data_IF_786012205697
#
_entry.id   IF_786012205697
#
_cell.length_a   1.000
_cell.length_b   1.000
_cell.length_c   1.000
_cell.angle_alpha   90.00
_cell.angle_beta   90.00
_cell.angle_gamma   90.00
#
_symmetry.space_group_name_H-M   'P 1'
#
loop_
_entity.id
_entity.type
_entity.pdbx_description
1 polymer ?
#
# COMPACT_ATOMS: atom_id res chain seq x y z
N UNK A 1 26.86 61.99 42.65
CA UNK A 1 27.37 60.42 41.78
C UNK A 1 26.44 59.61 42.08
N UNK A 2 25.43 59.12 41.42
CA UNK A 2 24.57 58.29 41.10
C UNK A 2 25.28 56.70 40.19
N UNK A 3 25.26 55.41 40.91
CA UNK A 3 25.72 54.51 40.04
C UNK A 3 24.66 53.46 39.71
N UNK A 4 24.78 53.52 38.31
CA UNK A 4 23.86 53.08 37.70
C UNK A 4 24.01 51.60 37.77
N UNK A 5 23.11 50.55 38.52
CA UNK A 5 23.32 49.37 38.11
C UNK A 5 22.93 48.81 36.62
N UNK A 6 23.87 48.04 35.79
CA UNK A 6 23.28 47.13 34.45
C UNK A 6 22.54 45.95 34.90
N UNK A 7 21.68 45.59 34.48
CA UNK A 7 20.85 44.01 34.60
C UNK A 7 21.12 43.77 33.37
N UNK A 8 22.06 42.51 33.61
CA UNK A 8 22.08 41.78 32.83
C UNK A 8 20.76 40.66 32.40
N UNK A 9 20.02 40.54 31.49
CA UNK A 9 19.07 39.63 31.04
C UNK A 9 19.79 38.54 30.13
N UNK A 10 19.87 37.59 30.58
CA UNK A 10 20.29 36.18 29.98
C UNK A 10 19.18 35.90 29.39
N UNK A 11 19.63 35.51 28.11
CA UNK A 11 18.55 34.69 27.35
C UNK A 11 18.55 33.28 27.51
N UNK A 12 17.91 32.32 28.23
CA UNK A 12 18.13 31.21 27.88
C UNK A 12 17.53 31.36 26.22
N UNK A 13 17.69 30.65 25.21
CA UNK A 13 17.38 30.02 24.21
C UNK A 13 17.27 28.18 24.71
N UNK A 14 16.19 27.74 24.69
CA UNK A 14 15.51 27.05 24.82
C UNK A 14 15.52 26.06 23.03
N UNK A 15 16.87 24.88 22.93
CA UNK A 15 16.90 24.66 21.37
C UNK A 15 16.27 23.10 21.88
N UNK A 16 15.16 23.57 21.14
CA UNK A 16 14.29 22.01 21.14
C UNK A 16 15.04 21.11 20.42
N UNK A 17 15.19 19.89 20.56
CA UNK A 17 15.57 19.06 19.67
C UNK A 17 14.05 18.46 18.90
N UNK A 18 14.20 18.85 18.12
CA UNK A 18 13.06 18.08 16.83
C UNK A 18 14.19 16.47 16.66
N UNK A 19 13.58 15.47 17.61
CA UNK A 19 14.24 13.71 16.98
C UNK A 19 13.30 14.10 15.70
N UNK A 20 14.10 13.88 14.63
CA UNK A 20 13.93 13.47 13.32
C UNK A 20 13.82 11.87 13.80
N UNK A 21 12.45 11.32 13.55
CA UNK A 21 12.32 9.93 13.47
C UNK A 21 12.39 9.40 12.07
N UNK A 22 13.80 8.76 11.77
CA UNK A 22 14.01 8.04 10.59
C UNK A 22 13.22 6.84 10.48
N UNK A 23 12.84 6.77 8.95
CA UNK A 23 11.87 5.48 8.99
C UNK A 23 12.93 4.18 9.31
N UNK A 24 12.31 3.80 10.24
CA UNK A 24 13.41 2.46 10.73
C UNK A 24 12.64 1.62 9.54
N UNK A 25 13.98 1.14 8.67
CA UNK A 25 14.15 -0.46 8.25
C UNK A 25 13.29 -1.20 9.34
N UNK A 26 12.55 -1.95 8.92
CA UNK A 26 12.14 -2.50 9.55
C UNK A 26 13.12 -3.73 9.80
N UNK A 27 13.69 -4.06 10.99
CA UNK A 27 14.53 -5.35 11.24
C UNK A 27 14.01 -6.15 10.85
N UNK A 28 14.85 -6.50 10.08
CA UNK A 28 13.94 -8.08 9.02
C UNK A 28 13.34 -8.77 9.74
N UNK A 29 12.11 -8.86 9.56
CA UNK A 29 11.24 -9.66 10.01
C UNK A 29 11.59 -11.38 10.17
N UNK A 30 11.42 -11.72 10.70
CA UNK A 30 12.19 -13.32 11.14
C UNK A 30 10.82 -14.49 10.10
N UNK A 31 11.59 -15.00 10.06
CA UNK A 31 10.97 -16.31 8.96
C UNK A 31 9.69 -16.53 9.87
N UNK A 32 9.45 -16.91 10.92
CA UNK A 32 8.39 -17.13 11.90
C UNK A 32 7.09 -16.00 11.76
N UNK A 33 7.27 -14.37 11.90
CA UNK A 33 6.94 -13.28 11.60
C UNK A 33 6.33 -13.75 10.18
N UNK A 34 7.44 -13.44 9.09
CA UNK A 34 6.59 -13.85 7.98
C UNK A 34 5.90 -14.89 7.52
N UNK A 35 6.10 -15.83 7.80
CA UNK A 35 5.20 -17.09 7.59
C UNK A 35 3.88 -17.25 8.63
N UNK A 36 3.15 -16.26 9.97
CA UNK A 36 2.21 -15.95 10.28
C UNK A 36 2.01 -14.90 9.68
N UNK A 37 2.28 -13.97 8.90
CA UNK A 37 1.46 -13.14 8.01
C UNK A 37 1.50 -13.74 6.85
N UNK A 38 2.11 -14.41 6.31
CA UNK A 38 1.09 -15.22 4.94
C UNK A 38 0.46 -15.65 5.37
N UNK A 39 0.38 -17.01 6.06
CA UNK A 39 -0.48 -17.63 6.72
C UNK A 39 -2.18 -17.39 7.00
N UNK A 40 -1.73 -16.58 7.70
CA UNK A 40 -3.09 -15.44 8.07
C UNK A 40 -3.36 -14.78 6.50
N UNK A 41 -2.95 -14.23 6.00
CA UNK A 41 -3.22 -13.48 4.71
C UNK A 41 -3.84 -13.58 3.57
N UNK A 42 -3.41 -15.31 3.08
CA UNK A 42 -3.15 -16.45 2.25
C UNK A 42 -3.83 -17.66 2.75
N UNK A 43 -4.95 -17.85 3.79
CA UNK A 43 -5.30 -18.87 4.01
C UNK A 43 -5.59 -20.53 3.50
N UNK A 44 -6.35 -20.10 2.14
CA UNK A 44 -6.26 -20.76 1.35
C UNK A 44 -5.38 -21.16 0.49
N UNK A 45 -4.28 -20.72 0.66
CA UNK A 45 -2.74 -21.06 -0.30
C UNK A 45 -1.43 -21.58 0.02
N UNK A 46 -1.04 -20.56 1.19
CA UNK A 46 0.04 -20.39 2.37
C UNK A 46 -0.37 -21.78 3.24
N UNK A 47 1.00 -22.61 3.15
CA UNK A 47 1.16 -23.45 4.71
C UNK A 47 1.99 -23.24 5.40
N UNK A 48 3.15 -22.45 4.99
CA UNK A 48 3.84 -21.70 5.95
C UNK A 48 5.65 -21.40 4.96
N UNK A 49 6.27 -21.36 6.22
CA UNK A 49 7.79 -20.94 5.99
C UNK A 49 8.80 -22.03 6.57
N UNK A 50 9.17 -22.68 5.51
CA UNK A 50 10.45 -24.14 5.93
C UNK A 50 11.55 -23.58 5.41
N UNK A 51 12.68 -23.50 5.87
CA UNK A 51 13.95 -22.65 5.67
C UNK A 51 13.32 -21.85 4.76
N UNK A 52 14.79 -21.03 3.51
CA UNK A 52 14.04 -20.14 2.74
C UNK A 52 12.97 -20.38 2.00
N UNK A 53 11.59 -20.98 2.23
CA UNK A 53 10.77 -21.49 1.11
C UNK A 53 9.81 -21.28 1.66
N UNK A 54 8.34 -20.78 1.03
CA UNK A 54 7.32 -20.11 0.87
C UNK A 54 6.44 -21.75 0.17
N UNK A 55 5.82 -22.44 1.36
CA UNK A 55 5.23 -23.77 1.13
C UNK A 55 3.73 -23.05 0.74
N UNK A 56 3.21 -23.79 -0.42
CA UNK A 56 2.26 -23.72 -0.44
C UNK A 56 0.98 -25.01 -0.04
N UNK A 57 -0.12 -24.94 -0.13
CA UNK A 57 -0.91 -26.11 0.39
C UNK A 57 -1.27 -27.06 -0.69
N UNK A 58 -0.58 -26.94 -2.31
CA UNK A 58 -0.74 -27.98 -3.42
C UNK A 58 0.81 -28.45 -3.42
N UNK A 59 1.24 -28.39 -2.12
CA UNK A 59 2.38 -28.90 -2.02
C UNK A 59 4.15 -27.91 -3.01
N UNK A 60 3.40 -27.13 -3.98
CA UNK A 60 4.47 -25.99 -4.65
C UNK A 60 5.24 -25.63 -3.13
N UNK A 61 5.87 -25.11 -3.85
CA UNK A 61 7.55 -23.92 -3.01
C UNK A 61 7.66 -22.70 -3.84
N UNK A 62 8.27 -21.82 -3.30
CA UNK A 62 8.65 -20.21 -3.72
C UNK A 62 9.83 -20.00 -3.20
N UNK A 63 11.20 -19.68 -3.68
CA UNK A 63 12.25 -19.17 -2.35
C UNK A 63 11.86 -17.90 -1.89
N UNK A 64 11.68 -17.81 -0.39
CA UNK A 64 11.42 -16.45 0.31
C UNK A 64 12.05 -15.64 0.08
N UNK A 65 13.65 -15.73 -0.04
CA UNK A 65 14.77 -14.53 -0.17
C UNK A 65 15.69 -15.14 -1.12
N UNK A 66 16.01 -14.21 -2.07
CA UNK A 66 17.56 -14.46 -2.78
C UNK A 66 18.85 -14.12 -2.43
N UNK A 67 18.75 -13.82 -1.21
CA UNK A 67 19.88 -13.43 -0.25
C UNK A 67 20.71 -12.04 -0.81
N UNK A 68 20.09 -11.40 -1.88
CA UNK A 68 21.05 -10.18 -2.03
C UNK A 68 20.31 -9.34 -1.39
N UNK A 69 21.59 -8.15 -1.39
CA UNK A 69 21.47 -6.89 -0.52
C UNK A 69 20.99 -5.83 -2.35
N UNK A 70 19.48 -5.90 -2.18
CA UNK A 70 18.92 -4.97 -3.37
C UNK A 70 18.83 -3.20 -3.16
N UNK A 71 19.85 -2.38 -3.70
CA UNK A 71 19.15 -0.44 -3.97
C UNK A 71 17.62 -0.81 -4.52
N UNK A 72 16.86 0.39 -3.83
CA UNK A 72 15.91 0.83 -4.06
C UNK A 72 15.55 0.34 -5.30
N UNK A 73 15.47 0.77 -6.28
CA UNK A 73 15.41 0.59 -8.01
C UNK A 73 15.20 -1.29 -8.12
N UNK A 74 16.17 -1.54 -7.92
CA UNK A 74 16.49 -2.90 -8.06
C UNK A 74 15.36 -4.27 -7.34
N UNK A 75 15.03 -3.24 -5.58
CA UNK A 75 14.65 -4.04 -5.18
C UNK A 75 13.22 -3.69 -5.37
N UNK A 76 12.70 -2.49 -6.24
CA UNK A 76 11.12 -2.19 -6.58
C UNK A 76 11.41 -3.41 -8.39
N UNK A 77 12.24 -3.52 -8.65
CA UNK A 77 11.99 -4.38 -10.15
C UNK A 77 11.71 -5.47 -10.21
N UNK A 78 12.76 -6.50 -9.34
CA UNK A 78 12.67 -7.76 -9.29
C UNK A 78 12.82 -8.23 -7.97
N UNK A 79 11.74 -7.75 -6.41
CA UNK A 79 11.54 -8.09 -5.29
C UNK A 79 11.47 -9.78 -5.16
N UNK A 80 11.87 -10.18 -3.93
CA UNK A 80 11.64 -11.58 -3.69
C UNK A 80 10.39 -11.54 -2.40
N UNK A 81 10.15 -12.98 -2.08
CA UNK A 81 8.79 -12.52 -1.37
C UNK A 81 9.22 -11.76 0.46
N UNK A 82 10.60 -11.88 0.76
CA UNK A 82 10.81 -11.30 1.70
C UNK A 82 11.04 -9.73 1.47
N UNK A 83 11.78 -9.34 0.42
CA UNK A 83 11.56 -7.60 -0.08
C UNK A 83 9.97 -7.39 0.13
N UNK A 84 8.96 -7.96 -0.19
CA UNK A 84 7.75 -7.35 0.24
C UNK A 84 7.63 -6.60 1.59
N UNK A 85 8.01 -7.38 2.52
CA UNK A 85 8.47 -6.50 4.10
C UNK A 85 9.22 -5.78 4.72
N UNK A 86 10.27 -5.41 3.22
CA UNK A 86 11.06 -4.54 3.80
C UNK A 86 11.09 -3.01 4.43
N UNK A 87 9.54 -2.82 4.47
CA UNK A 87 9.18 -1.28 5.12
C UNK A 87 7.74 -1.97 5.59
N UNK A 88 8.01 -1.46 7.30
CA UNK A 88 6.87 -2.10 8.33
C UNK A 88 5.60 -0.59 7.72
N UNK A 89 4.30 -1.13 7.39
CA UNK A 89 2.63 -0.29 6.35
C UNK A 89 2.65 0.69 7.83
N UNK A 90 2.79 2.33 7.94
CA UNK A 90 2.39 2.16 8.90
C UNK A 90 0.57 3.06 8.53
N UNK A 91 0.29 2.87 10.17
CA UNK A 91 -1.73 3.05 10.17
C UNK A 91 -1.83 4.58 10.88
N UNK A 92 -2.80 4.81 10.42
CA UNK A 92 -3.10 6.42 11.02
C UNK A 92 -2.58 7.24 10.35
N UNK A 93 -2.81 8.56 11.28
CA UNK A 93 -2.99 9.78 10.58
C UNK A 93 -1.35 9.85 10.22
N UNK A 94 -1.13 10.31 9.00
CA UNK A 94 0.92 10.51 8.91
C UNK A 94 1.35 12.07 10.02
N UNK A 95 2.23 11.63 10.56
CA UNK A 95 2.72 12.63 11.01
C UNK A 95 3.32 13.60 10.04
N UNK A 96 3.98 13.21 9.00
CA UNK A 96 5.01 14.10 8.28
C UNK A 96 4.81 13.24 6.76
N UNK A 97 4.84 13.98 5.47
CA UNK A 97 5.32 13.31 4.42
C UNK A 97 5.99 11.90 4.27
N UNK A 98 6.12 11.05 3.75
CA UNK A 98 6.56 9.98 3.30
C UNK A 98 8.05 10.49 3.42
N UNK A 99 9.40 9.87 3.94
CA UNK A 99 10.87 9.78 3.15
C UNK A 99 11.09 9.26 2.42
N UNK A 100 12.39 9.76 1.59
CA UNK A 100 12.33 9.22 0.58
C UNK A 100 12.48 8.04 0.52
N UNK A 101 12.50 7.40 -1.37
CA UNK A 101 12.00 5.93 -1.04
C UNK A 101 11.48 5.27 -0.14
N UNK A 102 10.87 5.60 0.59
CA UNK A 102 9.97 4.86 1.72
C UNK A 102 8.67 4.63 0.62
N UNK A 103 8.55 3.32 0.41
CA UNK A 103 7.13 2.47 -0.32
C UNK A 103 6.56 1.68 0.11
N UNK A 104 6.24 1.87 1.58
CA UNK A 104 5.78 0.06 2.33
C UNK A 104 4.43 -0.53 1.48
N UNK A 105 4.76 -1.83 0.70
CA UNK A 105 3.86 -2.80 0.13
C UNK A 105 3.92 -2.22 -1.92
N UNK A 106 4.81 -1.58 -2.04
CA UNK A 106 4.86 -1.10 -3.43
C UNK A 106 5.26 -2.53 -4.20
N UNK A 107 6.53 -3.13 -3.55
CA UNK A 107 6.77 -4.15 -4.12
C UNK A 107 6.20 -5.61 -4.18
N UNK A 108 6.37 -6.16 -5.26
CA UNK A 108 5.14 -7.31 -5.37
C UNK A 108 6.01 -8.22 -6.40
N UNK A 109 5.98 -9.65 -5.02
CA UNK A 109 6.90 -10.76 -6.01
C UNK A 109 5.88 -11.42 -6.91
N UNK A 110 6.04 -11.10 -7.89
CA UNK A 110 5.81 -11.66 -9.09
C UNK A 110 4.87 -13.11 -9.34
N UNK A 111 5.72 -13.58 -8.89
CA UNK A 111 5.42 -15.44 -8.91
C UNK A 111 4.47 -15.19 -7.35
N UNK A 112 4.69 -15.14 -6.28
CA UNK A 112 3.37 -15.14 -5.36
C UNK A 112 2.56 -14.75 -5.78
N UNK A 113 2.40 -13.27 -6.11
CA UNK A 113 0.75 -13.08 -6.75
C UNK A 113 0.38 -13.58 -7.42
N UNK A 114 1.40 -14.26 -9.16
CA UNK A 114 0.53 -15.11 -10.22
C UNK A 114 0.25 -16.77 -9.67
N UNK A 115 0.81 -16.98 -8.19
CA UNK A 115 0.02 -17.91 -7.42
C UNK A 115 -0.96 -18.22 -7.14
N UNK A 116 -1.15 -16.82 -6.03
CA UNK A 116 -2.64 -16.76 -5.58
C UNK A 116 -3.81 -16.01 -6.62
N UNK A 117 -3.24 -15.24 -7.40
CA UNK A 117 -4.69 -14.88 -8.01
C UNK A 117 -4.49 -14.82 -9.81
N UNK A 118 -3.37 -15.57 -10.01
CA UNK A 118 -3.33 -16.14 -11.62
C UNK A 118 -2.45 -14.77 -12.74
N UNK A 119 -2.41 -15.26 -13.88
CA UNK A 119 -1.86 -14.37 -14.72
C UNK A 119 -3.02 -13.97 -15.59
N UNK A 120 -3.37 -12.23 -15.65
CA UNK A 120 -3.99 -12.17 -16.38
C UNK A 120 -4.01 -12.25 -18.32
N UNK A 121 -2.79 -12.42 -18.80
CA UNK A 121 -2.42 -13.08 -19.88
C UNK A 121 -2.94 -14.10 -20.59
N UNK A 122 -3.19 -14.99 -19.49
CA UNK A 122 -3.35 -16.50 -19.86
C UNK A 122 -5.17 -16.33 -20.34
N UNK A 123 -5.12 -17.65 -21.17
CA UNK A 123 -6.65 -17.88 -21.03
C UNK A 123 -7.28 -18.42 -20.05
N UNK A 124 -8.41 -18.13 -19.97
CA UNK A 124 -9.13 -18.45 -18.49
C UNK A 124 -8.77 -17.24 -17.34
N UNK A 125 -7.73 -16.43 -17.36
CA UNK A 125 -7.97 -15.64 -16.25
C UNK A 125 -9.64 -14.80 -15.41
N UNK A 126 -9.89 -14.71 -16.90
CA UNK A 126 -11.47 -14.16 -16.48
C UNK A 126 -12.62 -14.64 -15.48
N UNK A 127 -12.30 -15.88 -15.55
CA UNK A 127 -13.03 -16.52 -14.30
C UNK A 127 -12.80 -16.67 -12.85
N UNK A 128 -11.11 -15.64 -12.65
CA UNK A 128 -10.62 -15.37 -11.41
C UNK A 128 -11.18 -14.28 -10.86
N UNK A 129 -12.20 -13.34 -11.66
CA UNK A 129 -12.97 -12.07 -12.02
C UNK A 129 -14.34 -12.01 -10.89
N UNK A 130 -14.90 -11.14 -10.44
CA UNK A 130 -15.89 -10.75 -10.28
C UNK A 130 -16.54 -9.31 -10.12
N UNK A 131 -17.63 -9.04 -10.84
CA UNK A 131 -18.31 -7.71 -10.62
C UNK A 131 -18.67 -7.28 -9.37
N UNK A 132 -18.74 -6.47 -8.53
CA UNK A 132 -19.13 -5.88 -7.07
C UNK A 132 -19.77 -4.51 -7.73
N UNK A 133 -20.41 -3.76 -7.13
CA UNK A 133 -21.37 -2.84 -7.11
C UNK A 133 -20.66 -1.88 -6.20
N UNK A 134 -20.18 -0.38 -6.80
CA UNK A 134 -19.61 0.07 -5.94
C UNK A 134 -20.47 1.28 -5.33
N UNK A 135 -20.56 1.23 -4.09
CA UNK A 135 -21.39 3.18 -4.35
C UNK A 135 -22.86 2.32 -4.53
N UNK A 136 -23.56 1.58 -4.06
CA UNK A 136 -24.87 0.94 -4.08
C UNK A 136 -26.02 1.88 -3.58
N UNK A 137 -26.35 2.49 -3.23
CA UNK A 137 -26.82 3.82 -2.77
C UNK A 137 -26.86 5.27 -3.44
N UNK A 138 -25.17 5.43 -3.80
CA UNK A 138 -24.77 6.54 -4.24
C UNK A 138 -24.07 6.82 -5.72
N UNK A 139 -23.49 5.51 -6.11
CA UNK A 139 -22.88 5.30 -7.53
C UNK A 139 -23.88 3.89 -8.55
N UNK A 140 -23.65 3.15 -7.48
CA UNK A 140 -24.28 1.89 -8.50
C UNK A 140 -22.62 1.28 -9.14
N UNK A 141 -21.91 1.82 -9.57
CA UNK A 141 -20.62 1.41 -10.23
C UNK A 141 -20.68 0.15 -10.77
N UNK A 142 -20.40 -0.66 -11.40
CA UNK A 142 -19.76 -1.67 -11.56
C UNK A 142 -18.48 -1.80 -11.68
N UNK A 143 -17.66 -2.73 -10.73
CA UNK A 143 -16.28 -2.63 -10.70
C UNK A 143 -15.98 -4.15 -10.44
N UNK A 144 -15.12 -4.41 -11.90
CA UNK A 144 -14.25 -5.66 -11.87
C UNK A 144 -13.32 -5.92 -10.93
N UNK A 145 -13.46 -7.02 -10.40
CA UNK A 145 -12.18 -7.41 -9.25
C UNK A 145 -11.91 -8.96 -9.03
N UNK A 146 -10.87 -9.39 -8.24
CA UNK A 146 -10.52 -11.01 -8.00
C UNK A 146 -11.73 -11.14 -7.28
N UNK A 147 -11.72 -12.59 -7.31
CA UNK A 147 -12.54 -13.19 -6.23
C UNK A 147 -12.34 -14.52 -5.81
N UNK A 148 -10.71 -14.87 -5.72
CA UNK A 148 -9.76 -15.49 -4.96
C UNK A 148 -9.25 -14.55 -3.36
N UNK A 149 -9.09 -14.83 -2.61
CA UNK A 149 -8.79 -14.80 -1.38
C UNK A 149 -9.26 -13.92 -0.72
N UNK A 150 -10.57 -13.68 -0.93
CA UNK A 150 -11.61 -12.69 -0.38
C UNK A 150 -11.64 -11.18 -0.87
N UNK A 151 -10.84 -10.93 -2.24
CA UNK A 151 -10.93 -9.68 -2.60
C UNK A 151 -12.31 -9.19 -2.82
N UNK A 152 -13.17 -9.72 -3.37
CA UNK A 152 -14.40 -9.22 -3.71
C UNK A 152 -15.15 -8.83 -2.79
N UNK A 153 -15.00 -9.95 -1.55
CA UNK A 153 -16.10 -10.06 -0.23
C UNK A 153 -15.27 -8.58 0.56
N UNK A 154 -14.35 -8.37 0.87
CA UNK A 154 -13.55 -6.92 1.07
C UNK A 154 -13.87 -5.38 0.26
N UNK A 155 -13.97 -5.82 -0.62
CA UNK A 155 -14.03 -4.44 -1.46
C UNK A 155 -15.88 -4.20 -1.01
N UNK A 156 -16.64 -5.18 -1.13
CA UNK A 156 -17.86 -4.87 -0.89
C UNK A 156 -17.93 -4.38 0.58
N UNK A 157 -17.39 -4.93 1.59
CA UNK A 157 -17.33 -4.66 2.56
C UNK A 157 -16.85 -2.80 3.21
N UNK A 158 -15.77 -2.54 1.99
CA UNK A 158 -15.42 -1.39 2.52
C UNK A 158 -16.67 -0.40 1.74
N UNK A 159 -17.08 -0.84 0.40
CA UNK A 159 -17.96 -0.62 -0.42
C UNK A 159 -19.45 0.63 0.42
N UNK A 160 -19.70 -0.71 1.35
CA UNK A 160 -21.04 -0.40 2.00
C UNK A 160 -20.73 0.69 3.22
N UNK A 161 -19.41 0.93 3.54
CA UNK A 161 -19.19 1.49 4.96
C UNK A 161 -18.57 3.01 4.13
N UNK A 162 -18.30 3.12 3.13
CA UNK A 162 -18.19 4.48 1.82
C UNK A 162 -19.80 5.05 1.89
N UNK A 163 -20.44 4.21 1.32
CA UNK A 163 -21.91 4.25 0.97
C UNK A 163 -22.49 4.72 1.68
N UNK A 164 -22.03 4.65 3.26
CA UNK A 164 -22.86 5.75 4.74
C UNK A 164 -22.43 6.42 4.65
N UNK A 165 -20.36 6.89 4.49
CA UNK A 165 -20.36 8.30 4.69
C UNK A 165 -21.29 9.41 4.38
N UNK A 166 -21.30 10.40 5.47
CA UNK A 166 -21.92 11.70 4.51
C UNK A 166 -21.76 12.14 3.11
N UNK A 167 -22.50 13.26 2.37
CA UNK A 167 -22.24 13.45 0.72
C UNK A 167 -20.72 14.18 0.59
N UNK A 168 -20.14 14.85 1.78
CA UNK A 168 -18.74 15.84 1.29
C UNK A 168 -17.95 14.84 0.73
N UNK A 169 -17.87 13.24 1.06
CA UNK A 169 -17.16 12.64 0.65
C UNK A 169 -17.27 12.02 -0.73
N UNK A 170 -18.36 12.26 -1.32
CA UNK A 170 -18.69 11.49 -2.47
C UNK A 170 -17.65 12.25 -3.43
N UNK A 171 -17.24 13.34 -3.41
CA UNK A 171 -16.46 13.79 -4.65
C UNK A 171 -15.02 13.01 -4.55
N UNK A 172 -14.41 12.19 -3.53
CA UNK A 172 -13.41 11.60 -3.42
C UNK A 172 -13.49 9.76 -4.15
N UNK A 173 -14.59 9.68 -4.45
CA UNK A 173 -15.06 8.37 -4.07
C UNK A 173 -15.80 7.99 -5.43
N UNK A 174 -16.68 9.37 -6.31
CA UNK A 174 -17.19 9.18 -7.95
C UNK A 174 -16.96 10.28 -8.24
N UNK A 175 -16.81 9.38 -9.69
CA UNK A 175 -16.84 8.04 -10.30
C UNK A 175 -15.87 7.36 -9.67
N UNK A 176 -15.44 5.98 -9.56
CA UNK A 176 -14.30 5.47 -9.01
C UNK A 176 -13.58 4.85 -10.52
N UNK A 177 -12.38 4.95 -10.66
CA UNK A 177 -11.63 4.98 -11.91
C UNK A 177 -11.19 3.42 -11.69
N UNK A 178 -12.03 2.89 -11.51
CA UNK A 178 -11.93 1.50 -11.72
C UNK A 178 -10.88 0.48 -11.34
N UNK A 179 -11.23 -0.90 -11.25
CA UNK A 179 -10.53 -1.97 -10.24
C UNK A 179 -9.87 -2.85 -11.49
N UNK A 180 -10.45 -4.03 -11.81
CA UNK A 180 -8.97 -4.82 -13.13
C UNK A 180 -9.19 -4.02 -14.25
N UNK A 181 -7.91 -3.83 -14.65
CA UNK A 181 -7.23 -3.65 -15.72
C UNK A 181 -5.77 -4.17 -16.18
N UNK A 182 -6.14 -5.37 -17.01
CA UNK A 182 -4.78 -6.05 -17.23
C UNK A 182 -3.72 -5.01 -18.28
N UNK A 183 -2.46 -4.66 -17.42
CA UNK A 183 -1.29 -3.90 -17.86
C UNK A 183 -0.54 -3.83 -16.75
N UNK A 184 0.98 -3.52 -17.27
CA UNK A 184 2.17 -3.75 -16.37
C UNK A 184 1.53 -1.84 -15.88
N UNK A 185 2.70 -1.85 -14.89
CA UNK A 185 2.79 0.02 -14.23
C UNK A 185 3.35 0.90 -15.01
N UNK A 186 2.75 2.06 -15.29
CA UNK A 186 3.62 2.71 -16.48
C UNK A 186 4.77 3.14 -16.32
N UNK A 187 5.88 3.04 -17.60
CA UNK A 187 7.18 2.73 -17.55
C UNK A 187 7.73 1.80 -17.11
N UNK A 188 7.49 0.37 -17.19
CA UNK A 188 8.18 -0.59 -16.30
C UNK A 188 7.59 -2.02 -16.92
N UNK A 189 7.72 -2.91 -16.83
CA UNK A 189 7.27 -4.39 -17.01
C UNK A 189 6.53 -4.79 -15.99
N UNK A 190 6.81 -4.10 -14.93
CA UNK A 190 5.88 -5.13 -13.46
C UNK A 190 4.51 -5.02 -13.81
N UNK A 191 3.77 -5.94 -13.51
CA UNK A 191 2.29 -5.93 -13.34
C UNK A 191 1.96 -5.04 -12.59
N UNK A 192 0.98 -4.35 -12.79
CA UNK A 192 -0.06 -3.28 -11.65
C UNK A 192 -0.64 -3.71 -10.57
N UNK A 193 -0.82 -4.02 -9.53
CA UNK A 193 -1.96 -4.44 -8.56
C UNK A 193 -3.10 -4.44 -9.30
N UNK A 194 -3.56 -3.76 -10.00
CA UNK A 194 -4.71 -4.03 -10.98
C UNK A 194 -4.69 -5.15 -12.05
N UNK A 195 -3.75 -5.42 -12.40
CA UNK A 195 -3.53 -7.05 -13.42
C UNK A 195 -3.90 -8.13 -12.58
N UNK A 196 -4.04 -8.09 -11.34
CA UNK A 196 -3.93 -9.19 -10.55
C UNK A 196 -5.37 -9.27 -10.23
N UNK A 197 -6.21 -7.71 -10.26
CA UNK A 197 -7.61 -7.67 -9.78
C UNK A 197 -7.37 -7.51 -8.01
N UNK A 198 -6.62 -6.96 -8.04
CA UNK A 198 -6.61 -6.67 -6.25
C UNK A 198 -6.06 -5.36 -5.86
N UNK A 199 -6.20 -4.40 -6.81
CA UNK A 199 -6.13 -2.79 -6.72
C UNK A 199 -7.57 -2.45 -7.37
N UNK A 200 -8.02 -1.13 -6.15
CA UNK A 200 -9.08 -0.07 -6.88
C UNK A 200 -8.62 1.28 -6.83
N UNK A 201 -9.19 2.17 -8.09
CA UNK A 201 -8.73 3.39 -7.64
C UNK A 201 -9.94 4.24 -7.80
N UNK A 202 -9.92 5.42 -6.39
CA UNK A 202 -10.91 5.86 -6.16
C UNK A 202 -11.45 7.35 -6.86
N UNK A 203 -12.00 7.98 -7.33
CA UNK A 203 -12.43 9.39 -7.63
C UNK A 203 -11.14 10.03 -8.01
N UNK A 204 -10.32 10.19 -9.41
CA UNK A 204 -9.26 10.45 -9.77
C UNK A 204 -9.26 12.83 -9.36
N UNK A 205 -10.58 12.92 -9.50
CA UNK A 205 -10.20 14.43 -9.45
C UNK A 205 -9.91 15.14 -7.95
N UNK A 206 -9.39 14.65 -7.22
CA UNK A 206 -8.64 15.35 -5.89
C UNK A 206 -7.72 14.41 -5.71
N UNK A 207 -7.62 13.27 -6.01
CA UNK A 207 -6.45 12.54 -6.34
C UNK A 207 -4.88 12.89 -6.77
N UNK A 208 -4.16 12.37 -6.20
CA UNK A 208 -2.67 13.07 -6.33
C UNK A 208 -1.38 12.05 -7.13
N UNK A 209 -1.24 11.86 -8.19
CA UNK A 209 -0.15 10.99 -8.15
C UNK A 209 1.15 11.71 -8.88
N UNK A 210 2.45 10.79 -8.47
CA UNK A 210 3.78 11.84 -8.16
C UNK A 210 4.39 12.36 -9.31
N UNK A 211 3.98 11.72 -10.13
CA UNK A 211 4.08 11.83 -11.60
C UNK A 211 3.52 13.08 -12.48
N UNK A 212 2.54 13.43 -11.87
CA UNK A 212 1.79 14.60 -12.35
C UNK A 212 2.55 15.89 -12.06
N UNK A 213 3.21 15.46 -11.03
CA UNK A 213 3.35 17.04 -10.16
C UNK A 213 5.11 17.40 -10.75
N UNK A 214 5.97 15.88 -11.71
CA UNK A 214 7.04 16.17 -11.99
C UNK A 214 7.01 17.20 -13.13
N UNK A 215 7.38 18.01 -13.19
CA UNK A 215 7.23 18.85 -14.04
C UNK A 215 9.37 19.27 -14.44
N UNK A 216 10.10 18.50 -13.65
CA UNK A 216 11.19 18.76 -13.21
C UNK A 216 11.95 17.42 -13.40
N UNK A 217 13.28 17.50 -14.24
CA UNK A 217 14.46 16.39 -14.18
C UNK A 217 14.85 16.32 -12.65
N UNK A 218 14.49 15.33 -12.02
CA UNK A 218 15.53 14.94 -10.71
C UNK A 218 13.78 14.21 -9.65
N UNK A 219 12.86 15.12 -10.07
CA UNK A 219 11.72 14.54 -9.27
C UNK A 219 11.67 14.25 -7.69
N UNK A 220 11.76 15.74 -7.22
CA UNK A 220 11.44 16.20 -5.96
C UNK A 220 10.04 16.73 -6.12
N UNK A 221 8.88 15.97 -6.10
CA UNK A 221 8.10 16.69 -6.22
C UNK A 221 7.13 16.50 -4.51
N UNK A 222 6.94 17.58 -3.70
CA UNK A 222 6.23 17.93 -2.26
C UNK A 222 5.07 17.12 -2.47
N UNK A 223 5.02 15.95 -1.37
CA UNK A 223 4.04 15.26 -1.38
C UNK A 223 2.49 16.04 -1.25
N UNK A 224 1.51 15.38 -2.08
CA UNK A 224 0.35 16.25 -1.89
C UNK A 224 -0.81 15.19 -1.69
N UNK A 225 -1.51 15.27 -0.24
CA UNK A 225 -2.85 14.35 -0.14
C UNK A 225 -3.95 15.33 -0.05
N UNK A 226 -5.19 15.12 -0.61
CA UNK A 226 -6.45 15.46 -0.67
C UNK A 226 -7.90 14.31 -0.02
N UNK A 227 -6.97 13.02 0.42
CA UNK A 227 -7.65 11.98 0.60
C UNK A 227 -8.05 11.98 2.30
N UNK A 228 -8.89 11.67 2.52
CA UNK A 228 -9.57 12.64 4.22
C UNK A 228 -9.07 10.81 4.94
N UNK A 229 -9.00 11.01 5.56
CA UNK A 229 -8.25 9.56 6.51
C UNK A 229 -9.30 8.41 6.81
N UNK A 230 -10.80 8.94 6.98
CA UNK A 230 -11.74 8.40 7.11
C UNK A 230 -12.00 7.37 5.97
N UNK A 231 -11.90 7.59 4.60
CA UNK A 231 -11.66 6.53 3.28
C UNK A 231 -10.56 5.85 3.76
N UNK A 232 -9.38 6.72 3.71
CA UNK A 232 -7.92 5.44 4.30
C UNK A 232 -8.32 4.29 5.55
N UNK A 233 -8.89 4.74 6.45
CA UNK A 233 -9.28 3.50 7.81
C UNK A 233 -10.03 2.75 7.45
N UNK A 234 -10.98 2.90 6.39
CA UNK A 234 -12.28 1.92 6.11
C UNK A 234 -11.63 1.09 5.34
N UNK A 235 -10.53 1.59 4.01
CA UNK A 235 -9.68 0.65 3.33
C UNK A 235 -8.49 -0.25 4.51
N UNK A 236 -7.88 0.35 5.17
CA UNK A 236 -7.06 -0.52 5.69
C UNK A 236 -7.55 -1.32 6.67
N UNK A 237 -8.60 -1.07 7.20
CA UNK A 237 -9.85 -2.17 8.28
C UNK A 237 -9.69 -3.54 7.46
N UNK A 238 -10.32 -3.04 5.71
CA UNK A 238 -10.72 -4.41 5.07
C UNK A 238 -8.99 -4.92 4.22
N UNK A 239 -8.22 -4.59 5.24
CA UNK A 239 -7.11 -5.46 4.27
C UNK A 239 -6.66 -4.61 3.14
N UNK A 240 -6.81 -3.60 2.67
CA UNK A 240 -5.98 -2.53 1.50
C UNK A 240 -5.29 -1.91 1.98
N UNK A 241 -3.84 -1.65 1.57
CA UNK A 241 -2.86 -0.41 1.91
C UNK A 241 -3.53 0.57 1.01
N UNK A 242 -2.57 1.87 1.31
CA UNK A 242 -2.73 2.68 0.51
C UNK A 242 -1.58 2.88 -0.51
N UNK A 243 -1.79 3.61 -1.55
CA UNK A 243 -0.76 4.16 -2.23
C UNK A 243 -0.20 5.81 -1.73
N UNK A 244 -1.01 6.20 -1.18
CA UNK A 244 -0.69 7.75 -0.16
C UNK A 244 0.16 7.58 0.45
N UNK A 245 0.63 6.95 1.27
CA UNK A 245 1.95 6.12 2.05
C UNK A 245 3.26 5.76 1.60
N UNK A 246 3.09 6.26 0.19
CA UNK A 246 4.70 6.07 -0.46
C UNK A 246 5.41 7.49 -0.89
N UNK A 247 6.67 7.44 -0.76
CA UNK A 247 7.35 8.63 -1.27
C UNK A 247 6.56 9.12 -2.61
N UNK A 248 6.64 7.94 -3.46
CA UNK A 248 6.04 7.89 -5.14
C UNK A 248 4.94 7.79 -4.81
N UNK A 249 4.16 8.79 -4.10
CA UNK A 249 2.62 8.68 -3.80
C UNK A 249 1.85 8.31 -5.29
N UNK A 250 0.78 7.77 -5.00
CA UNK A 250 -0.94 7.71 -5.55
C UNK A 250 -2.11 7.70 -4.95
N UNK A 251 -2.74 8.84 -4.94
CA UNK A 251 -3.53 8.92 -3.59
C UNK A 251 -5.06 8.43 -3.91
N UNK A 252 -5.19 8.14 -5.85
CA UNK A 252 -6.30 7.65 -5.44
C UNK A 252 -6.13 5.54 -5.24
N UNK A 253 -5.23 4.96 -5.36
CA UNK A 253 -4.50 3.90 -5.69
C UNK A 253 -4.76 2.79 -3.65
N UNK A 254 -5.30 1.77 -3.91
CA UNK A 254 -6.03 1.31 -2.98
C UNK A 254 -5.68 -0.58 -3.26
N UNK A 255 -4.87 -0.99 -2.60
CA UNK A 255 -4.46 -2.43 -3.00
C UNK A 255 -4.31 -3.81 -2.10
N UNK A 256 -5.63 -4.67 -2.10
CA UNK A 256 -5.39 -5.47 -1.26
C UNK A 256 -4.51 -6.46 -0.57
N UNK A 257 -3.76 -5.89 0.11
CA UNK A 257 -2.25 -6.70 0.81
C UNK A 257 -2.39 -7.21 2.48
N UNK A 258 -3.39 -7.88 2.90
CA UNK A 258 -3.48 -8.01 4.21
C UNK A 258 -2.51 -8.51 5.05
N UNK A 259 -1.21 -9.37 3.97
CA UNK A 259 0.28 -9.36 4.87
C UNK A 259 0.47 -8.63 5.09
N UNK A 260 0.43 -7.26 5.14
CA UNK A 260 1.24 -5.58 5.34
C UNK A 260 0.42 -5.07 6.40
N UNK A 261 -0.71 -5.56 6.83
CA UNK A 261 -2.08 -5.14 7.85
C UNK A 261 -1.84 -5.73 8.66
N UNK A 262 -1.35 -6.81 8.88
CA UNK A 262 -1.09 -7.88 10.05
C UNK A 262 -0.95 -7.35 11.69
N UNK A 263 -1.39 -7.43 12.57
CA UNK A 263 -1.12 -6.88 13.89
C UNK A 263 -1.19 -8.54 14.43
N UNK A 264 -0.05 -8.54 15.03
CA UNK A 264 0.58 -9.79 15.86
C UNK A 264 -0.39 -9.53 17.19
N UNK A 265 -1.26 -9.87 17.64
CA UNK A 265 -2.27 -9.95 18.66
C UNK A 265 -0.97 -10.09 20.27
#
# INVERSE_FOLDING_TARGET
MLKRKRILLAALTAAGLFRVVSPTLADSLGNGEIASRLQSAYPAFVSGVEGNEVVFKDGSRLPLADGKDKPFDAWLADPDIRDMFRFTYPRGKPAAPPARDFDPGRARNAAFFTKIYGDCRKPGFDSSLTTITWLPSKAGQQIRISRLNGVAEHLRAVSRELDALPAKFDVFLIPSAGGYVCRPIAGTERRSGHGYGIAVDIATRRAHYWRWASGAPGGGSAYRNEIPMEIVDIFEKHGFIWGGRWYHYDTMHFEYRPELLFQSK
#
